data_IF_831260209605
#
_entry.id   IF_831260209605
#
_cell.length_a   1.000
_cell.length_b   1.000
_cell.length_c   1.000
_cell.angle_alpha   90.00
_cell.angle_beta   90.00
_cell.angle_gamma   90.00
#
_symmetry.space_group_name_H-M   'P 1'
#
loop_
_entity.id
_entity.type
_entity.pdbx_description
1 polymer ?
#
# COMPACT_ATOMS: atom_id res chain seq x y z
N UNK A 1 -11.22 -25.42 -43.10
CA UNK A 1 -11.49 -24.09 -43.02
C UNK A 1 -12.20 -23.75 -41.98
N UNK A 2 -11.72 -22.67 -40.77
CA UNK A 2 -12.01 -22.71 -39.54
C UNK A 2 -11.24 -21.27 -39.49
N UNK A 3 -11.94 -20.25 -39.69
CA UNK A 3 -11.39 -19.07 -39.28
C UNK A 3 -11.46 -18.57 -37.87
N UNK A 4 -10.36 -18.13 -37.66
CA UNK A 4 -9.82 -17.02 -35.87
C UNK A 4 -10.64 -15.72 -36.34
N UNK A 5 -11.43 -15.52 -34.89
CA UNK A 5 -12.15 -13.85 -34.46
C UNK A 5 -10.58 -13.66 -33.84
N UNK A 6 -10.67 -12.38 -34.78
CA UNK A 6 -9.63 -11.15 -34.34
C UNK A 6 -10.15 -10.40 -33.90
N UNK A 7 -9.62 -10.09 -32.04
CA UNK A 7 -10.02 -9.05 -31.10
C UNK A 7 -9.51 -7.54 -31.57
N UNK A 8 -10.53 -6.90 -32.20
CA UNK A 8 -10.47 -5.30 -32.55
C UNK A 8 -10.09 -4.36 -31.14
N UNK A 9 -9.13 -4.15 -31.37
CA UNK A 9 -8.90 -3.12 -30.54
C UNK A 9 -9.00 -1.45 -30.54
N UNK A 10 -10.11 -0.98 -29.97
CA UNK A 10 -10.71 0.51 -30.20
C UNK A 10 -9.60 1.13 -30.01
N UNK A 11 -9.18 1.75 -31.25
CA UNK A 11 -8.28 3.31 -31.33
C UNK A 11 -9.10 4.33 -31.38
N UNK A 12 -9.28 5.10 -30.04
CA UNK A 12 -10.01 6.28 -30.30
C UNK A 12 -9.02 7.33 -30.67
N UNK A 13 -9.03 7.74 -31.91
CA UNK A 13 -8.59 8.70 -32.34
C UNK A 13 -8.77 10.42 -32.05
N UNK A 14 -7.72 10.82 -31.21
CA UNK A 14 -7.50 11.97 -30.74
C UNK A 14 -7.02 12.83 -31.84
N UNK A 15 -8.00 13.80 -32.96
CA UNK A 15 -7.58 15.13 -33.41
C UNK A 15 -6.86 16.30 -32.94
N UNK A 16 -6.37 16.91 -32.68
CA UNK A 16 -5.70 17.97 -32.60
C UNK A 16 -4.99 18.75 -33.26
N UNK A 17 -5.75 19.99 -33.97
CA UNK A 17 -5.83 20.76 -34.57
C UNK A 17 -5.06 22.00 -34.13
N UNK A 18 -3.34 21.96 -34.71
CA UNK A 18 -2.68 22.98 -34.09
C UNK A 18 -2.42 24.59 -35.46
N UNK A 19 -3.17 25.64 -34.30
CA UNK A 19 -3.81 26.38 -35.41
C UNK A 19 -3.13 27.97 -34.37
N UNK A 20 -1.87 28.21 -34.09
CA UNK A 20 -1.13 28.95 -33.38
C UNK A 20 -1.63 30.41 -34.10
N UNK A 21 -3.13 31.34 -33.79
CA UNK A 21 -3.19 32.39 -33.65
C UNK A 21 -3.88 32.57 -31.79
N UNK A 22 -3.29 33.43 -31.45
CA UNK A 22 -3.53 34.06 -30.21
C UNK A 22 -5.19 34.76 -30.12
N UNK A 23 -5.74 33.99 -29.58
CA UNK A 23 -7.44 34.69 -29.12
C UNK A 23 -7.51 33.69 -28.20
N UNK A 24 -8.14 34.66 -26.73
CA UNK A 24 -8.75 33.97 -25.60
C UNK A 24 -9.82 33.68 -25.68
N UNK A 25 -10.37 32.13 -25.95
CA UNK A 25 -11.28 31.94 -26.06
C UNK A 25 -11.12 30.28 -26.01
N UNK A 26 -11.46 29.21 -24.89
CA UNK A 26 -11.59 28.02 -24.55
C UNK A 26 -11.51 27.13 -25.69
N UNK A 27 -10.28 26.26 -25.83
CA UNK A 27 -10.29 24.86 -25.95
C UNK A 27 -11.42 23.73 -25.93
N UNK A 28 -12.24 24.00 -26.50
CA UNK A 28 -13.50 22.98 -26.51
C UNK A 28 -13.16 21.54 -27.38
N UNK A 29 -12.83 20.49 -26.71
CA UNK A 29 -12.60 19.24 -26.86
C UNK A 29 -13.61 17.90 -27.38
N UNK A 30 -14.57 18.18 -28.56
CA UNK A 30 -15.11 17.45 -28.89
C UNK A 30 -14.91 15.46 -29.10
N UNK A 31 -15.23 15.36 -27.76
CA UNK A 31 -15.44 13.48 -27.84
C UNK A 31 -16.20 12.93 -28.68
N UNK A 32 -16.06 12.50 -29.57
CA UNK A 32 -17.15 11.94 -30.43
C UNK A 32 -17.83 10.29 -30.03
N UNK A 33 -18.14 9.74 -29.27
CA UNK A 33 -18.43 8.49 -29.34
C UNK A 33 -19.57 7.80 -30.37
N UNK A 34 -19.05 6.55 -31.13
CA UNK A 34 -19.72 6.01 -31.66
C UNK A 34 -21.05 5.17 -30.80
N UNK A 35 -22.28 5.41 -32.10
CA UNK A 35 -23.33 5.19 -31.61
C UNK A 35 -23.65 3.62 -31.29
N UNK A 36 -23.26 3.33 -30.44
CA UNK A 36 -24.08 1.96 -30.06
C UNK A 36 -25.19 2.09 -29.22
N UNK A 37 -26.41 1.30 -29.84
CA UNK A 37 -27.44 1.04 -29.83
C UNK A 37 -27.55 0.10 -28.37
N UNK A 38 -28.80 0.40 -27.12
CA UNK A 38 -28.82 -0.41 -26.06
C UNK A 38 -30.45 -0.36 -26.34
N UNK A 39 -31.25 -1.41 -26.80
CA UNK A 39 -32.44 -1.86 -26.31
C UNK A 39 -32.78 -2.06 -25.22
N UNK A 40 -33.01 -1.55 -24.34
CA UNK A 40 -33.64 -2.19 -22.58
C UNK A 40 -34.36 -1.17 -22.29
N UNK A 41 -35.68 -1.53 -22.01
CA UNK A 41 -36.56 -0.79 -21.24
C UNK A 41 -36.92 -0.29 -20.02
N UNK A 42 -36.84 0.93 -20.60
CA UNK A 42 -36.93 1.66 -19.10
C UNK A 42 -38.05 2.24 -19.05
N UNK A 43 -38.30 1.88 -17.23
CA UNK A 43 -39.74 2.00 -16.45
C UNK A 43 -39.43 3.16 -16.24
N UNK A 44 -40.55 4.13 -16.91
CA UNK A 44 -41.47 5.86 -16.31
C UNK A 44 -41.45 6.09 -15.00
N UNK A 45 -40.51 7.26 -14.08
CA UNK A 45 -40.66 7.36 -13.66
C UNK A 45 -41.76 8.29 -13.71
N UNK A 46 -43.21 8.55 -12.20
CA UNK A 46 -44.18 9.55 -12.01
C UNK A 46 -43.28 11.01 -12.44
N UNK A 47 -44.18 12.32 -13.08
CA UNK A 47 -43.65 13.12 -13.68
C UNK A 47 -44.13 14.12 -12.38
N UNK A 48 -43.48 14.69 -11.41
CA UNK A 48 -44.35 15.99 -10.81
C UNK A 48 -43.38 17.48 -10.93
N UNK A 49 -44.95 17.95 -11.56
CA UNK A 49 -44.64 19.19 -12.32
C UNK A 49 -44.53 19.75 -11.31
N UNK A 50 -43.88 21.44 -11.21
CA UNK A 50 -44.08 22.60 -10.23
C UNK A 50 -45.00 23.61 -11.41
N UNK A 51 -45.75 24.09 -10.95
CA UNK A 51 -46.76 25.01 -11.97
C UNK A 51 -46.63 26.16 -11.55
N UNK A 52 -45.48 26.85 -10.99
CA UNK A 52 -45.00 28.20 -10.65
C UNK A 52 -43.72 28.74 -11.61
N UNK A 53 -43.28 27.40 -12.00
CA UNK A 53 -42.17 27.64 -13.20
C UNK A 53 -42.30 26.95 -14.62
N UNK A 54 -42.44 27.48 -15.32
CA UNK A 54 -42.58 26.21 -16.80
C UNK A 54 -41.38 25.82 -17.27
N UNK A 55 -40.46 25.67 -15.89
CA UNK A 55 -39.47 24.23 -16.10
C UNK A 55 -39.98 23.09 -15.87
N UNK A 56 -40.12 22.04 -17.52
CA UNK A 56 -40.35 20.97 -17.65
C UNK A 56 -39.12 19.99 -17.77
N UNK A 57 -38.85 19.20 -16.80
CA UNK A 57 -37.94 17.76 -16.82
C UNK A 57 -37.99 17.16 -18.15
N UNK A 58 -37.60 17.50 -19.21
CA UNK A 58 -37.51 16.50 -20.44
C UNK A 58 -37.32 15.32 -20.25
N UNK A 59 -35.55 15.08 -19.69
CA UNK A 59 -35.23 13.98 -19.90
C UNK A 59 -34.48 13.66 -18.38
N UNK A 60 -34.12 12.98 -17.93
CA UNK A 60 -33.78 12.72 -16.16
C UNK A 60 -32.86 11.20 -16.74
N UNK A 61 -31.56 11.25 -16.41
CA UNK A 61 -30.67 9.53 -16.44
C UNK A 61 -29.84 9.91 -15.30
N UNK A 62 -30.05 8.58 -15.02
CA UNK A 62 -29.07 8.45 -13.71
C UNK A 62 -27.76 8.63 -13.76
N UNK A 63 -27.21 9.25 -13.25
CA UNK A 63 -25.65 9.48 -13.45
C UNK A 63 -24.52 8.43 -13.32
N UNK A 64 -23.50 7.92 -13.99
CA UNK A 64 -22.75 6.62 -13.34
C UNK A 64 -22.26 7.54 -12.02
N UNK A 65 -22.14 6.88 -10.67
CA UNK A 65 -21.46 7.13 -9.80
C UNK A 65 -19.88 6.72 -9.64
N UNK A 66 -19.48 8.27 -9.65
CA UNK A 66 -17.72 8.31 -9.85
C UNK A 66 -17.13 7.53 -8.88
N UNK A 67 -15.98 6.84 -8.92
CA UNK A 67 -15.00 6.78 -7.34
C UNK A 67 -15.11 8.10 -6.32
N UNK A 68 -15.15 7.89 -5.17
CA UNK A 68 -15.58 8.58 -4.30
C UNK A 68 -14.60 8.40 -3.02
N UNK A 69 -14.09 9.26 -2.34
CA UNK A 69 -13.88 8.99 -0.92
C UNK A 69 -15.17 8.74 0.07
N UNK A 70 -14.51 7.93 0.84
CA UNK A 70 -16.27 7.36 1.79
C UNK A 70 -16.87 8.90 2.50
N UNK A 71 -15.88 9.50 3.07
CA UNK A 71 -17.05 10.54 3.32
C UNK A 71 -17.39 11.99 2.25
N UNK A 72 -17.81 11.30 1.40
CA UNK A 72 -18.19 12.27 0.21
C UNK A 72 -19.49 11.20 -0.46
N UNK A 73 -19.49 10.14 0.42
CA UNK A 73 -20.45 9.29 -0.30
C UNK A 73 -22.24 10.02 0.40
N UNK A 74 -22.60 9.55 -1.15
CA UNK A 74 -24.27 10.21 -0.87
C UNK A 74 -25.23 9.39 -0.45
N UNK A 75 -24.88 7.79 -0.63
CA UNK A 75 -25.46 6.81 -0.80
C UNK A 75 -25.86 6.27 1.37
N UNK A 76 -24.33 6.61 1.79
CA UNK A 76 -23.96 6.33 3.10
C UNK A 76 -23.71 7.44 3.68
N UNK A 77 -24.03 7.84 4.64
CA UNK A 77 -24.59 9.39 6.06
C UNK A 77 -23.12 8.95 6.57
N UNK A 78 -22.56 10.37 7.08
CA UNK A 78 -21.20 10.19 7.11
C UNK A 78 -20.75 10.75 8.29
N UNK A 79 -20.19 10.31 9.33
CA UNK A 79 -20.18 11.45 10.57
C UNK A 79 -18.80 11.77 10.59
N UNK A 80 -17.99 12.82 10.78
CA UNK A 80 -16.71 13.52 11.56
C UNK A 80 -16.65 13.80 12.85
N UNK A 81 -15.14 13.40 12.68
CA UNK A 81 -15.20 12.94 13.99
C UNK A 81 -12.66 13.18 13.85
N UNK A 82 -11.98 13.88 14.55
CA UNK A 82 -11.11 14.71 14.70
C UNK A 82 -10.06 13.08 14.65
N UNK A 83 -9.79 12.04 15.47
CA UNK A 83 -9.10 11.10 15.39
C UNK A 83 -9.43 9.95 15.69
N UNK A 84 -11.15 9.34 15.91
CA UNK A 84 -11.24 8.37 16.45
C UNK A 84 -11.00 7.24 15.05
N UNK A 85 -10.20 6.41 15.67
CA UNK A 85 -9.13 5.28 14.94
C UNK A 85 -9.88 3.83 15.94
N UNK A 86 -11.09 4.13 16.90
CA UNK A 86 -10.97 3.05 17.92
C UNK A 86 -12.24 2.07 17.39
N UNK A 87 -13.01 2.56 16.47
CA UNK A 87 -13.98 1.49 15.92
C UNK A 87 -15.09 2.36 15.04
N UNK A 88 -15.46 2.41 13.73
CA UNK A 88 -16.88 2.82 12.69
C UNK A 88 -17.13 3.66 13.52
N UNK A 89 -17.61 5.05 13.38
CA UNK A 89 -18.29 6.13 13.92
C UNK A 89 -19.89 5.90 13.62
N UNK A 90 -20.47 5.79 13.66
CA UNK A 90 -22.20 5.35 13.40
C UNK A 90 -22.01 4.63 12.41
N UNK A 91 -22.30 5.52 10.98
CA UNK A 91 -22.61 4.28 9.55
C UNK A 91 -21.58 4.25 8.90
N UNK A 92 -20.05 4.85 9.41
CA UNK A 92 -18.73 4.82 8.23
C UNK A 92 -18.12 3.91 7.91
N UNK A 93 -18.48 2.63 8.66
CA UNK A 93 -18.42 1.41 8.14
C UNK A 93 -19.03 1.01 6.59
N UNK A 94 -20.42 1.60 6.16
CA UNK A 94 -21.13 1.02 5.46
C UNK A 94 -20.59 1.80 4.16
N UNK A 95 -20.29 1.11 2.99
CA UNK A 95 -19.75 1.70 1.72
C UNK A 95 -20.56 0.88 0.66
N UNK A 96 -20.69 2.42 -0.47
CA UNK A 96 -21.17 1.88 -1.97
C UNK A 96 -19.60 0.62 -2.51
N UNK A 97 -19.94 0.61 -3.58
CA UNK A 97 -19.19 -0.16 -4.61
C UNK A 97 -17.94 1.23 -4.91
N UNK A 98 -17.95 1.95 -5.22
CA UNK A 98 -17.63 3.42 -5.54
C UNK A 98 -16.90 4.11 -4.39
N UNK A 99 -16.74 3.87 -3.01
CA UNK A 99 -16.19 4.60 -1.86
C UNK A 99 -14.56 4.10 -2.27
N UNK A 100 -13.98 5.02 -1.93
CA UNK A 100 -12.30 4.61 -1.98
C UNK A 100 -12.04 5.17 -0.33
N UNK A 101 -10.97 4.08 -0.10
CA UNK A 101 -10.37 4.47 1.28
C UNK A 101 -9.46 5.87 1.27
N UNK A 102 -9.69 6.66 2.12
CA UNK A 102 -9.07 8.08 2.10
C UNK A 102 -7.72 7.66 2.38
N UNK A 103 -7.17 7.31 2.93
CA UNK A 103 -5.73 6.58 3.48
C UNK A 103 -5.05 5.91 2.70
N UNK A 104 -5.50 4.34 2.52
CA UNK A 104 -4.80 4.19 1.30
C UNK A 104 -4.99 3.97 -0.14
N UNK A 105 -5.71 5.13 -0.76
CA UNK A 105 -6.37 5.25 -1.93
C UNK A 105 -6.33 4.13 -2.54
N UNK A 106 -7.34 3.56 -2.32
CA UNK A 106 -7.50 2.19 -3.12
C UNK A 106 -9.37 1.93 -2.50
N UNK A 107 -10.30 1.36 -3.29
CA UNK A 107 -11.53 0.89 -2.97
C UNK A 107 -11.60 0.70 -1.44
N UNK A 108 -12.79 0.83 -0.49
CA UNK A 108 -13.10 0.57 0.79
C UNK A 108 -13.05 -0.62 1.09
N UNK A 109 -13.92 -1.67 -0.22
CA UNK A 109 -13.64 -2.96 -0.07
C UNK A 109 -12.35 -3.79 0.13
N UNK A 110 -11.10 -2.92 -0.62
CA UNK A 110 -9.87 -3.47 -0.43
C UNK A 110 -9.26 -3.08 0.51
N UNK A 111 -9.38 -2.44 1.56
CA UNK A 111 -8.48 -1.64 2.82
C UNK A 111 -9.15 -2.75 3.52
N UNK A 112 -8.04 -3.63 4.17
CA UNK A 112 -7.79 -4.44 5.16
C UNK A 112 -7.74 -3.78 6.55
N UNK A 113 -7.32 -2.48 6.91
CA UNK A 113 -8.09 -1.64 7.87
C UNK A 113 -9.14 -1.07 7.84
N UNK A 114 -10.12 -1.45 7.09
CA UNK A 114 -11.38 -0.26 6.70
C UNK A 114 -11.76 -0.77 8.22
N UNK A 115 -12.13 -1.09 9.03
CA UNK A 115 -12.92 -1.51 10.54
C UNK A 115 -12.11 -1.87 11.25
N UNK A 116 -11.23 -2.12 11.07
CA UNK A 116 -9.81 -2.97 12.15
C UNK A 116 -9.93 -2.15 13.24
N UNK A 117 -10.00 -2.36 14.30
CA UNK A 117 -10.02 -1.60 16.20
C UNK A 117 -8.58 -1.18 15.95
N UNK A 118 -8.73 0.26 16.41
CA UNK A 118 -7.72 1.01 17.27
C UNK A 118 -6.82 1.59 15.79
N UNK A 119 -7.32 0.64 14.12
CA UNK A 119 -6.77 1.07 13.18
C UNK A 119 -7.92 1.87 12.44
N UNK A 120 -8.44 1.98 12.43
CA UNK A 120 -10.15 1.94 11.20
C UNK A 120 -9.84 3.03 10.27
N UNK A 121 -9.76 2.95 9.46
CA UNK A 121 -9.94 3.64 8.57
C UNK A 121 -11.45 4.27 7.70
N UNK A 122 -12.66 3.88 8.12
CA UNK A 122 -13.55 4.25 7.70
C UNK A 122 -14.05 5.57 8.37
N UNK A 123 -13.31 6.17 9.24
CA UNK A 123 -13.77 7.49 9.82
C UNK A 123 -12.59 8.45 9.26
N UNK A 124 -12.09 7.99 8.31
CA UNK A 124 -11.11 9.15 7.44
C UNK A 124 -11.67 10.05 6.89
N UNK A 125 -11.06 11.56 7.18
CA UNK A 125 -11.91 12.57 6.44
C UNK A 125 -10.75 13.47 5.84
N UNK A 126 -10.74 14.35 5.02
CA UNK A 126 -9.83 15.45 4.44
C UNK A 126 -9.78 16.74 5.21
N UNK A 127 -11.33 16.80 6.17
CA UNK A 127 -11.38 17.91 7.32
C UNK A 127 -10.17 18.08 8.17
N UNK A 128 -10.20 17.14 8.57
CA UNK A 128 -9.08 16.56 9.93
C UNK A 128 -7.44 17.32 9.45
N UNK A 129 -6.69 17.68 10.61
CA UNK A 129 -5.24 17.68 10.27
C UNK A 129 -4.89 15.76 10.45
N UNK A 130 -5.16 15.71 11.44
CA UNK A 130 -4.85 13.90 11.96
C UNK A 130 -5.03 13.03 10.71
N UNK A 131 -6.03 13.03 10.15
CA UNK A 131 -6.21 12.20 9.21
C UNK A 131 -5.92 12.67 8.07
N UNK A 132 -4.99 14.01 7.32
CA UNK A 132 -4.08 13.76 6.33
C UNK A 132 -3.04 14.02 6.81
N UNK A 133 -2.33 14.00 7.88
CA UNK A 133 -0.89 13.72 8.36
C UNK A 133 -1.08 11.79 8.73
N UNK A 134 -1.81 11.06 8.89
CA UNK A 134 -2.23 9.75 8.66
C UNK A 134 -1.67 9.27 6.87
N UNK A 135 -2.69 9.78 6.31
CA UNK A 135 -2.65 9.30 4.84
C UNK A 135 -1.10 9.82 4.22
N UNK A 136 -0.68 10.80 4.58
CA UNK A 136 0.76 11.71 3.93
C UNK A 136 1.82 10.49 4.44
N UNK A 137 1.55 9.72 5.90
CA UNK A 137 2.49 8.72 6.49
C UNK A 137 2.41 7.86 5.66
N UNK A 138 0.94 7.23 5.29
CA UNK A 138 0.96 5.86 4.70
C UNK A 138 1.12 5.73 3.26
N UNK A 139 1.63 7.12 2.59
CA UNK A 139 1.55 7.10 0.71
C UNK A 139 3.09 7.51 1.16
N UNK A 140 4.25 7.96 2.18
CA UNK A 140 5.32 8.11 2.18
C UNK A 140 5.22 6.79 2.75
N UNK A 141 4.92 5.81 3.23
CA UNK A 141 5.51 4.76 3.95
C UNK A 141 6.87 4.46 3.96
N UNK A 142 7.99 3.63 4.02
CA UNK A 142 9.42 3.33 4.20
C UNK A 142 10.00 4.52 4.21
N UNK A 143 9.38 5.32 3.13
CA UNK A 143 10.37 6.74 2.76
C UNK A 143 9.76 7.78 3.76
N UNK A 144 9.03 7.98 4.67
CA UNK A 144 9.27 8.43 5.97
C UNK A 144 10.34 8.79 6.56
N UNK A 145 11.26 7.58 6.50
CA UNK A 145 12.77 7.84 7.26
C UNK A 145 13.17 8.66 6.73
N UNK A 146 13.42 9.32 5.49
CA UNK A 146 14.40 10.20 5.05
C UNK A 146 13.69 11.62 4.80
N UNK A 147 12.54 11.73 5.24
CA UNK A 147 12.04 12.83 5.85
C UNK A 147 11.92 13.50 3.84
N UNK A 148 11.37 12.91 3.31
CA UNK A 148 11.21 13.30 2.06
C UNK A 148 9.04 14.10 2.39
N UNK A 149 9.23 14.75 1.28
CA UNK A 149 8.12 15.34 1.00
C UNK A 149 6.91 14.58 -0.05
N UNK A 150 5.73 14.33 -0.15
CA UNK A 150 5.35 13.89 -0.75
C UNK A 150 5.46 13.78 -2.57
N UNK A 151 5.61 15.40 -2.95
CA UNK A 151 6.09 15.89 -3.95
C UNK A 151 7.38 15.21 -4.37
N UNK A 152 8.19 15.38 -3.79
CA UNK A 152 9.57 14.70 -4.19
C UNK A 152 9.85 13.26 -4.65
N UNK A 153 9.01 12.68 -3.96
CA UNK A 153 8.44 10.78 -4.51
C UNK A 153 8.17 10.54 -5.49
N UNK A 154 9.24 10.10 -6.38
CA UNK A 154 8.37 9.73 -7.83
C UNK A 154 8.57 8.52 -7.68
N UNK A 155 8.71 7.75 -8.61
CA UNK A 155 8.58 6.13 -9.34
C UNK A 155 9.72 5.55 -8.72
N UNK A 156 10.91 6.11 -8.60
CA UNK A 156 11.85 5.22 -8.58
C UNK A 156 12.31 5.58 -7.02
N UNK A 157 12.22 6.38 -6.32
CA UNK A 157 11.87 6.78 -4.81
C UNK A 157 10.89 5.54 -4.08
N UNK A 158 9.66 5.71 -4.83
CA UNK A 158 8.98 4.26 -4.53
C UNK A 158 9.46 3.06 -4.79
N UNK A 159 10.17 2.53 -5.62
CA UNK A 159 11.02 1.39 -6.13
C UNK A 159 11.54 1.10 -5.30
N UNK A 160 12.79 1.75 -4.92
CA UNK A 160 13.67 1.51 -3.38
C UNK A 160 12.92 1.17 -2.21
N UNK A 161 12.04 2.22 -2.23
CA UNK A 161 10.84 1.93 -0.75
C UNK A 161 10.79 0.53 -0.73
N UNK A 162 9.81 0.33 -1.67
CA UNK A 162 9.55 -1.30 -1.82
C UNK A 162 10.57 -2.07 -1.99
N UNK A 163 11.66 -2.17 -2.33
CA UNK A 163 13.15 -3.00 -2.11
C UNK A 163 13.05 -3.13 -0.66
N UNK A 164 13.37 -1.87 0.62
CA UNK A 164 14.05 -1.74 1.70
C UNK A 164 12.69 -2.20 1.84
N UNK A 165 11.30 -2.05 2.07
CA UNK A 165 10.08 -3.14 3.25
C UNK A 165 10.81 -4.58 3.20
N UNK A 166 10.78 -4.79 1.74
CA UNK A 166 11.22 -6.05 1.77
C UNK A 166 12.40 -6.36 2.96
N UNK A 167 13.31 -6.09 2.40
CA UNK A 167 14.34 -6.23 3.41
C UNK A 167 14.09 -5.98 4.63
N UNK A 168 13.69 -4.89 5.01
CA UNK A 168 13.49 -4.60 6.56
C UNK A 168 12.70 -5.94 6.94
N UNK A 169 11.27 -6.60 6.80
CA UNK A 169 10.91 -8.09 7.25
C UNK A 169 11.69 -9.01 7.08
N UNK A 170 12.46 -9.03 6.08
CA UNK A 170 13.31 -10.28 5.49
C UNK A 170 14.51 -10.02 7.20
N UNK A 171 14.98 -8.85 7.26
CA UNK A 171 16.37 -8.58 8.37
C UNK A 171 15.96 -8.32 9.96
N UNK A 172 14.50 -8.34 9.99
CA UNK A 172 14.01 -8.60 11.12
C UNK A 172 14.11 -10.36 11.63
N UNK A 173 13.66 -11.06 10.41
CA UNK A 173 13.85 -12.57 10.32
C UNK A 173 15.06 -12.65 11.27
N UNK A 174 15.81 -12.28 10.26
CA UNK A 174 17.29 -13.00 10.17
C UNK A 174 18.22 -12.37 11.64
N UNK A 175 17.54 -10.53 12.09
CA UNK A 175 18.14 -10.54 13.75
C UNK A 175 17.62 -11.28 14.03
N UNK A 176 16.31 -11.46 14.35
CA UNK A 176 15.46 -12.46 16.05
C UNK A 176 16.28 -14.07 15.79
N UNK A 177 16.80 -14.63 14.75
CA UNK A 177 17.38 -15.49 14.44
C UNK A 177 18.75 -15.46 15.12
N UNK A 178 19.54 -14.45 14.79
CA UNK A 178 20.60 -14.19 15.21
C UNK A 178 20.75 -14.03 16.87
N UNK A 179 19.32 -13.05 17.46
CA UNK A 179 18.99 -12.96 18.71
C UNK A 179 18.88 -14.08 19.27
N UNK A 180 18.45 -14.82 19.24
CA UNK A 180 17.87 -16.31 19.88
C UNK A 180 19.16 -16.98 19.71
N UNK A 181 19.61 -16.75 19.22
CA UNK A 181 20.86 -18.17 19.18
C UNK A 181 21.15 -19.26 19.06
N UNK A 182 21.79 -20.07 18.55
CA UNK A 182 21.79 -21.48 18.69
C UNK A 182 22.35 -22.29 19.41
N UNK A 183 21.80 -23.11 20.12
CA UNK A 183 22.04 -24.01 20.79
C UNK A 183 23.12 -25.28 20.63
N UNK A 184 24.26 -25.02 21.37
CA UNK A 184 25.32 -26.43 20.89
C UNK A 184 25.85 -26.95 21.94
N UNK A 185 26.13 -27.95 21.74
CA UNK A 185 27.62 -28.57 22.74
C UNK A 185 28.66 -28.14 23.06
N UNK A 186 29.11 -28.18 24.03
CA UNK A 186 30.29 -27.33 24.28
C UNK A 186 31.42 -28.33 23.64
N UNK A 187 32.05 -27.59 22.98
CA UNK A 187 33.22 -28.39 22.29
C UNK A 187 34.69 -28.48 22.98
N UNK A 188 34.65 -27.54 24.36
CA UNK A 188 36.18 -27.29 24.70
C UNK A 188 35.82 -28.01 26.40
N UNK A 189 34.77 -28.54 26.67
CA UNK A 189 34.41 -28.76 28.35
C UNK A 189 34.57 -30.17 28.13
N UNK A 190 35.72 -30.86 29.64
CA UNK A 190 35.92 -31.56 29.82
C UNK A 190 34.79 -32.14 30.35
N UNK A 191 34.65 -34.09 30.36
CA UNK A 191 33.56 -34.52 31.23
C UNK A 191 33.96 -35.30 32.27
N UNK A 192 33.00 -34.82 33.59
CA UNK A 192 33.36 -35.26 34.88
C UNK A 192 32.51 -36.81 35.41
N UNK A 193 31.31 -36.98 34.43
CA UNK A 193 30.69 -38.14 34.48
C UNK A 193 31.52 -39.48 34.56
N UNK A 194 31.32 -40.38 34.87
CA UNK A 194 32.07 -41.62 35.48
C UNK A 194 30.93 -42.90 33.97
N UNK A 195 31.59 -43.55 33.48
CA UNK A 195 33.44 -43.22 32.52
C UNK A 195 33.50 -41.92 32.11
N UNK A 196 34.41 -41.49 32.44
CA UNK A 196 34.91 -39.93 31.34
C UNK A 196 34.85 -40.15 29.99
N UNK A 197 34.33 -39.82 29.61
CA UNK A 197 34.30 -39.86 27.75
C UNK A 197 34.75 -38.03 27.53
N UNK A 198 35.40 -38.07 25.74
CA UNK A 198 35.67 -37.16 25.80
C UNK A 198 34.73 -35.85 25.07
N UNK A 199 35.08 -34.84 25.14
CA UNK A 199 34.18 -33.23 25.27
C UNK A 199 33.31 -34.20 24.50
N UNK A 200 31.92 -33.52 24.13
CA UNK A 200 30.67 -33.64 23.54
C UNK A 200 30.48 -35.10 23.01
N UNK A 201 31.25 -36.09 23.59
CA UNK A 201 30.76 -37.32 23.47
C UNK A 201 29.61 -37.96 24.63
N UNK A 202 29.57 -37.46 25.99
CA UNK A 202 28.74 -37.92 27.00
C UNK A 202 27.49 -37.24 26.89
N UNK A 203 26.54 -37.98 26.63
CA UNK A 203 25.17 -37.53 26.27
C UNK A 203 24.59 -36.66 27.93
N UNK A 204 25.20 -37.25 28.77
CA UNK A 204 24.60 -35.95 29.98
C UNK A 204 25.45 -34.45 30.44
N UNK A 205 26.78 -34.96 30.10
CA UNK A 205 27.08 -33.47 29.55
C UNK A 205 26.70 -32.57 28.48
N UNK A 206 26.39 -33.19 27.50
CA UNK A 206 25.87 -32.94 25.94
C UNK A 206 23.87 -32.07 26.37
N UNK A 207 23.48 -33.02 27.34
CA UNK A 207 22.10 -31.83 27.74
C UNK A 207 22.18 -31.42 29.48
N UNK A 208 23.19 -31.25 29.40
CA UNK A 208 23.20 -30.40 30.69
C UNK A 208 24.03 -28.93 30.28
N UNK A 209 25.12 -29.27 29.60
CA UNK A 209 25.78 -28.66 29.21
C UNK A 209 25.47 -27.82 27.57
N UNK A 210 24.67 -27.04 27.65
CA UNK A 210 24.08 -26.70 26.47
C UNK A 210 24.97 -24.74 26.35
N UNK A 211 25.85 -24.61 25.18
CA UNK A 211 26.09 -23.24 25.22
C UNK A 211 25.36 -22.27 23.81
N UNK A 212 24.84 -21.30 24.06
CA UNK A 212 24.44 -20.86 23.04
C UNK A 212 25.10 -20.19 22.00
N UNK A 213 25.54 -20.10 20.93
CA UNK A 213 26.35 -19.32 20.03
C UNK A 213 25.77 -18.29 19.13
N UNK A 214 26.21 -17.49 19.14
CA UNK A 214 25.65 -16.11 18.28
C UNK A 214 26.07 -16.19 17.31
N UNK A 215 25.17 -16.67 15.85
CA UNK A 215 26.21 -16.25 14.36
C UNK A 215 25.13 -14.98 13.93
N UNK A 216 25.89 -14.01 13.58
CA UNK A 216 25.44 -12.84 12.69
C UNK A 216 25.45 -13.15 11.34
N UNK A 217 26.23 -14.24 10.60
CA UNK A 217 26.27 -14.97 9.21
C UNK A 217 25.02 -14.75 8.11
N UNK A 218 23.85 -15.05 8.97
CA UNK A 218 22.66 -14.87 7.69
C UNK A 218 22.37 -13.40 8.00
N UNK A 219 22.16 -12.29 9.16
CA UNK A 219 22.04 -11.44 8.73
C UNK A 219 23.22 -10.86 7.91
N UNK A 220 24.57 -11.10 8.12
CA UNK A 220 25.55 -10.56 7.03
C UNK A 220 24.97 -10.76 5.30
N UNK A 221 24.48 -12.30 5.71
CA UNK A 221 24.63 -12.66 4.01
C UNK A 221 23.52 -11.90 3.36
N UNK A 222 22.39 -11.79 4.03
CA UNK A 222 21.02 -10.90 3.95
C UNK A 222 21.57 -9.80 3.19
N UNK A 223 22.33 -8.65 4.11
CA UNK A 223 22.79 -7.57 3.94
C UNK A 223 23.87 -7.51 2.78
N UNK A 224 24.74 -8.51 2.65
CA UNK A 224 25.18 -8.00 0.91
C UNK A 224 24.48 -8.40 -0.02
N UNK A 225 23.94 -9.77 0.44
CA UNK A 225 22.94 -9.92 -1.35
C UNK A 225 21.91 -8.02 -1.31
N UNK A 226 21.42 -7.93 -0.46
CA UNK A 226 20.68 -6.73 -0.76
C UNK A 226 21.23 -5.56 -1.19
N UNK A 227 22.70 -5.20 -0.82
CA UNK A 227 23.64 -4.15 -1.02
C UNK A 227 23.83 -4.39 -2.58
N UNK A 228 24.56 -5.61 -3.12
CA UNK A 228 24.55 -6.26 -4.61
C UNK A 228 23.38 -5.69 -5.16
N UNK A 229 21.99 -6.09 -4.87
CA UNK A 229 21.47 -5.41 -5.64
C UNK A 229 20.93 -4.16 -6.00
N UNK A 230 21.37 -3.66 -5.10
CA UNK A 230 21.16 -1.74 -4.55
C UNK A 230 22.19 -1.27 -6.27
N UNK A 231 23.43 -2.18 -6.24
CA UNK A 231 24.08 -1.62 -7.12
C UNK A 231 24.00 -1.60 -8.48
N UNK A 232 22.71 -2.59 -9.12
CA UNK A 232 21.97 -2.48 -10.49
C UNK A 232 20.54 -1.98 -10.19
N UNK A 233 20.48 -1.05 -9.48
CA UNK A 233 19.21 -0.30 -9.42
C UNK A 233 18.89 1.12 -9.88
N UNK A 234 18.62 2.01 -10.17
CA UNK A 234 18.54 3.43 -10.53
C UNK A 234 19.61 4.21 -9.38
N UNK A 235 20.46 5.44 -9.66
CA UNK A 235 20.91 5.92 -8.42
C UNK A 235 19.97 6.46 -7.68
N UNK A 236 18.62 6.86 -7.89
CA UNK A 236 17.86 7.42 -6.34
C UNK A 236 17.01 5.82 -5.85
N UNK A 237 17.19 4.89 -6.56
CA UNK A 237 16.43 3.46 -5.70
C UNK A 237 17.42 3.36 -4.89
N UNK A 238 18.48 2.75 -5.21
CA UNK A 238 19.88 2.73 -4.58
C UNK A 238 20.28 3.68 -3.78
N UNK A 239 20.18 4.78 -3.79
CA UNK A 239 20.76 5.62 -2.62
C UNK A 239 19.53 5.73 -1.47
N UNK A 240 18.14 4.98 -1.38
CA UNK A 240 17.41 5.10 -0.68
C UNK A 240 17.12 3.30 0.25
N UNK A 241 17.81 2.19 -1.04
CA UNK A 241 18.12 1.04 -0.26
C UNK A 241 19.66 0.92 0.93
N UNK A 242 20.59 1.74 0.08
CA UNK A 242 21.53 2.02 0.69
C UNK A 242 21.62 2.29 2.29
N UNK A 243 21.33 3.61 2.08
CA UNK A 243 20.77 4.92 3.80
C UNK A 243 19.49 4.38 4.49
N UNK A 244 18.84 2.83 4.05
CA UNK A 244 17.97 2.50 5.04
C UNK A 244 18.20 1.38 5.32
N UNK A 245 19.61 0.67 4.62
CA UNK A 245 19.69 -0.40 4.87
C UNK A 245 20.76 -0.37 6.43
N UNK A 246 21.54 0.84 5.86
CA UNK A 246 22.65 1.17 7.17
C UNK A 246 21.67 1.49 8.52
N UNK A 247 20.12 2.28 7.97
CA UNK A 247 19.96 2.74 9.29
C UNK A 247 19.53 2.06 10.15
N UNK A 248 19.02 0.44 9.62
CA UNK A 248 18.64 -0.65 10.11
C UNK A 248 19.69 -1.26 11.19
N UNK A 249 20.48 -1.69 10.39
CA UNK A 249 21.91 -2.28 10.87
C UNK A 249 22.43 -1.48 11.51
N UNK A 250 22.33 -0.20 11.65
CA UNK A 250 22.76 0.91 13.36
C UNK A 250 22.29 0.58 14.04
N UNK A 251 20.73 -0.01 14.07
CA UNK A 251 20.10 -0.45 15.54
C UNK A 251 20.70 -1.57 15.88
N UNK A 252 20.96 -2.73 15.60
CA UNK A 252 21.38 -3.80 15.74
C UNK A 252 22.65 -3.88 17.09
N UNK A 253 22.44 -4.87 18.48
CA UNK A 253 23.21 -4.86 19.12
C UNK A 253 23.51 -6.59 19.63
N UNK A 254 24.96 -6.24 20.04
CA UNK A 254 24.92 -7.76 20.28
C UNK A 254 24.18 -8.32 21.57
N UNK A 255 23.88 -9.58 21.49
CA UNK A 255 22.82 -10.21 23.11
C UNK A 255 23.70 -10.13 24.21
#
# INVERSE_FOLDING_TARGET
MGTSKKEEEEQGIILISDDESESTLGNSVLLVDPLEKPALEEKKSEEVVDEECELMVTFCKQANVMPHARYDCTIHPFERMECDTCSPLGQNADICDQCYCYICDKLASECQNWTTPSLCHCNAHNKSKFWKDQRDFSLAGVLVMFNFDLTDIDADLRHGGNLLIKFIQELSVEYNNYLVGERMPPTRHECFCLPKLPPGQCNICRTRNMEVVYKYSGVFALVTRFLDQAESESPRAAAVMFLGAAKEVALHKDP
#
